data_IF_839049604808
#
_entry.id   IF_839049604808
#
_cell.length_a   1.000
_cell.length_b   1.000
_cell.length_c   1.000
_cell.angle_alpha   90.00
_cell.angle_beta   90.00
_cell.angle_gamma   90.00
#
_symmetry.space_group_name_H-M   'P 1'
#
loop_
_entity.id
_entity.type
_entity.pdbx_description
1 polymer ?
#
# COMPACT_ATOMS: atom_id res chain seq x y z
N UNK A 1 -39.05 -5.17 2.72
CA UNK A 1 -38.22 -6.08 2.19
C UNK A 1 -36.69 -5.86 1.87
N UNK A 2 -35.74 -6.09 2.19
CA UNK A 2 -34.05 -5.76 2.32
C UNK A 2 -33.63 -6.05 0.87
N UNK A 3 -33.04 -5.19 0.43
CA UNK A 3 -32.34 -5.00 -0.63
C UNK A 3 -31.21 -6.51 -0.95
N UNK A 4 -30.82 -6.75 0.33
CA UNK A 4 -30.05 -8.36 0.21
C UNK A 4 -31.62 -9.27 0.09
N UNK A 5 -32.41 -9.49 0.56
CA UNK A 5 -33.53 -10.38 0.02
C UNK A 5 -33.71 -10.56 -1.74
N UNK A 6 -34.11 -9.53 -1.89
CA UNK A 6 -34.49 -9.44 -3.54
C UNK A 6 -33.50 -9.67 -4.25
N UNK A 7 -32.37 -9.38 -4.41
CA UNK A 7 -30.97 -9.99 -5.34
C UNK A 7 -30.22 -10.71 -4.85
N UNK A 8 -30.06 -11.45 -3.31
CA UNK A 8 -29.05 -12.65 -3.06
C UNK A 8 -30.03 -13.42 -2.81
N UNK A 9 -31.23 -13.54 -1.99
CA UNK A 9 -32.00 -14.57 -2.14
C UNK A 9 -32.73 -14.91 -2.78
N UNK A 10 -33.51 -13.88 -2.99
CA UNK A 10 -34.82 -14.65 -3.96
C UNK A 10 -34.12 -15.18 -5.15
N UNK A 11 -33.39 -15.07 -6.19
CA UNK A 11 -33.39 -16.04 -6.98
C UNK A 11 -33.19 -17.51 -6.49
N UNK A 12 -32.69 -17.92 -5.58
CA UNK A 12 -32.74 -19.12 -5.03
C UNK A 12 -34.36 -19.74 -4.56
N UNK A 13 -34.55 -18.98 -4.26
CA UNK A 13 -36.40 -18.95 -4.01
C UNK A 13 -36.94 -19.15 -4.97
N UNK A 14 -37.17 -18.78 -6.03
CA UNK A 14 -37.71 -19.31 -7.13
C UNK A 14 -36.85 -20.23 -7.88
N UNK A 15 -35.76 -20.63 -8.30
CA UNK A 15 -35.40 -21.52 -8.54
C UNK A 15 -35.78 -22.72 -8.25
N UNK A 16 -35.80 -23.04 -6.49
CA UNK A 16 -35.88 -24.17 -5.94
C UNK A 16 -37.39 -24.17 -6.13
N UNK A 17 -38.24 -23.78 -5.54
CA UNK A 17 -40.21 -23.32 -6.16
C UNK A 17 -40.04 -23.76 -7.48
N UNK A 18 -39.29 -23.59 -8.59
CA UNK A 18 -40.06 -23.76 -9.86
C UNK A 18 -38.84 -25.73 -9.82
N UNK A 19 -37.97 -25.57 -9.13
CA UNK A 19 -37.50 -27.33 -9.07
C UNK A 19 -38.50 -28.41 -8.41
N UNK A 20 -39.18 -27.72 -7.37
CA UNK A 20 -40.12 -28.40 -6.73
C UNK A 20 -41.55 -28.68 -7.54
N UNK A 21 -41.77 -27.53 -8.14
CA UNK A 21 -43.15 -27.23 -9.28
C UNK A 21 -42.87 -28.49 -10.86
N UNK A 22 -41.27 -28.71 -11.52
CA UNK A 22 -41.01 -29.70 -12.09
C UNK A 22 -41.14 -30.73 -12.25
N UNK A 23 -40.24 -30.85 -10.61
CA UNK A 23 -40.36 -32.95 -10.29
C UNK A 23 -41.92 -33.31 -9.79
N UNK A 24 -42.81 -32.30 -9.34
CA UNK A 24 -44.13 -32.23 -9.12
C UNK A 24 -44.96 -32.53 -10.55
N UNK A 25 -44.79 -31.82 -10.90
CA UNK A 25 -45.60 -31.80 -12.72
C UNK A 25 -44.66 -33.25 -13.43
N UNK A 26 -43.48 -32.83 -13.47
CA UNK A 26 -42.56 -34.16 -13.76
C UNK A 26 -43.70 -35.84 -13.23
N UNK A 27 -43.51 -35.78 -11.91
CA UNK A 27 -44.05 -37.05 -10.81
C UNK A 27 -45.43 -37.39 -11.56
N UNK A 28 -46.18 -36.33 -11.41
CA UNK A 28 -47.19 -36.56 -12.02
C UNK A 28 -47.69 -36.96 -13.21
N UNK A 29 -47.17 -36.38 -14.24
CA UNK A 29 -47.25 -37.28 -15.27
C UNK A 29 -47.12 -38.73 -15.32
N UNK A 30 -46.41 -39.18 -14.52
CA UNK A 30 -46.34 -40.86 -14.10
C UNK A 30 -47.32 -41.63 -13.64
N UNK A 31 -48.40 -41.32 -13.32
CA UNK A 31 -49.22 -41.51 -12.69
C UNK A 31 -50.83 -41.23 -13.45
N UNK A 32 -51.05 -42.48 -14.32
CA UNK A 32 -52.53 -42.24 -15.42
C UNK A 32 -53.67 -41.82 -14.88
N UNK A 33 -53.82 -40.99 -13.55
CA UNK A 33 -55.37 -40.49 -13.06
C UNK A 33 -55.02 -39.52 -13.04
N UNK A 34 -54.55 -38.70 -12.99
CA UNK A 34 -55.19 -37.36 -13.13
C UNK A 34 -54.79 -36.43 -14.60
N UNK A 35 -55.10 -36.64 -15.32
CA UNK A 35 -55.27 -36.49 -16.63
C UNK A 35 -55.99 -34.96 -16.66
N UNK A 36 -55.80 -34.30 -15.40
CA UNK A 36 -56.95 -32.97 -16.06
C UNK A 36 -55.99 -31.72 -15.20
N UNK A 37 -55.08 -31.54 -15.14
CA UNK A 37 -54.31 -30.65 -14.22
C UNK A 37 -52.83 -30.55 -14.40
N UNK A 38 -52.56 -31.22 -15.75
CA UNK A 38 -50.77 -31.57 -16.30
C UNK A 38 -51.05 -30.59 -17.79
N UNK A 39 -50.51 -29.29 -17.93
CA UNK A 39 -51.04 -28.82 -19.05
C UNK A 39 -49.66 -29.11 -19.89
N UNK A 40 -49.31 -29.66 -21.11
CA UNK A 40 -48.17 -30.27 -22.38
C UNK A 40 -47.45 -29.06 -22.24
N UNK A 41 -48.14 -27.42 -22.46
CA UNK A 41 -47.44 -26.60 -22.85
C UNK A 41 -46.06 -25.89 -21.63
N UNK A 42 -46.83 -25.83 -20.55
CA UNK A 42 -46.46 -26.17 -19.09
C UNK A 42 -45.10 -27.41 -18.90
N UNK A 43 -45.42 -28.17 -19.21
CA UNK A 43 -44.42 -29.31 -19.40
C UNK A 43 -43.17 -29.42 -20.21
N UNK A 44 -43.51 -28.82 -20.93
CA UNK A 44 -42.49 -28.27 -22.05
C UNK A 44 -41.65 -27.32 -22.14
N UNK A 45 -41.81 -26.40 -21.45
CA UNK A 45 -41.40 -24.90 -21.24
C UNK A 45 -40.35 -25.40 -19.52
N UNK A 46 -40.92 -26.52 -18.94
CA UNK A 46 -40.06 -26.83 -17.97
C UNK A 46 -38.05 -26.01 -18.07
N UNK A 47 -37.72 -26.83 -18.96
CA UNK A 47 -36.16 -26.55 -18.96
C UNK A 47 -35.94 -25.10 -19.81
N UNK A 48 -36.58 -24.37 -20.21
CA UNK A 48 -36.53 -22.88 -20.64
C UNK A 48 -36.80 -22.17 -19.65
N UNK A 49 -37.61 -22.01 -18.68
CA UNK A 49 -37.75 -21.20 -17.93
C UNK A 49 -36.51 -21.51 -16.94
N UNK A 50 -35.54 -22.78 -16.63
CA UNK A 50 -34.73 -22.78 -15.46
C UNK A 50 -33.36 -21.95 -16.06
N UNK A 51 -33.60 -21.52 -17.38
CA UNK A 51 -32.72 -20.84 -18.01
C UNK A 51 -32.71 -19.20 -17.75
N UNK A 52 -34.19 -18.74 -18.08
CA UNK A 52 -34.58 -17.46 -17.65
C UNK A 52 -34.09 -17.25 -16.09
N UNK A 53 -34.66 -18.28 -15.31
CA UNK A 53 -34.22 -17.96 -13.76
C UNK A 53 -33.01 -17.84 -13.50
N UNK A 54 -32.24 -18.66 -14.17
CA UNK A 54 -30.93 -18.47 -14.45
C UNK A 54 -30.23 -17.06 -14.40
N UNK A 55 -30.90 -16.81 -15.48
CA UNK A 55 -30.46 -15.21 -15.88
C UNK A 55 -31.00 -13.97 -15.01
N UNK A 56 -32.12 -14.23 -14.78
CA UNK A 56 -32.53 -13.51 -13.57
C UNK A 56 -31.75 -13.15 -12.47
N UNK A 57 -30.98 -13.88 -11.94
CA UNK A 57 -29.98 -14.47 -10.89
C UNK A 57 -29.10 -13.89 -10.76
N UNK A 58 -28.41 -14.09 -12.50
CA UNK A 58 -26.90 -13.21 -12.75
C UNK A 58 -27.72 -11.83 -13.18
N UNK A 59 -28.52 -11.59 -13.09
CA UNK A 59 -28.52 -10.12 -13.16
C UNK A 59 -28.62 -9.28 -11.68
N UNK A 60 -29.35 -10.09 -11.23
CA UNK A 60 -29.58 -9.41 -9.46
C UNK A 60 -28.34 -9.76 -8.90
N UNK A 61 -27.48 -10.84 -8.76
CA UNK A 61 -25.80 -11.08 -8.06
C UNK A 61 -25.01 -9.84 -8.29
N UNK A 62 -24.73 -9.89 -9.82
CA UNK A 62 -24.04 -8.23 -10.08
C UNK A 62 -24.81 -7.18 -9.93
N UNK A 63 -26.10 -6.75 -9.63
CA UNK A 63 -26.30 -5.79 -8.80
C UNK A 63 -26.44 -5.56 -7.53
N UNK A 64 -26.50 -6.99 -7.25
CA UNK A 64 -26.10 -7.15 -5.77
C UNK A 64 -24.51 -6.45 -5.53
N UNK A 65 -23.42 -6.73 -6.35
CA UNK A 65 -22.15 -6.42 -6.16
C UNK A 65 -21.76 -5.07 -6.46
N UNK A 66 -22.60 -4.82 -6.81
CA UNK A 66 -22.31 -3.15 -7.58
C UNK A 66 -23.28 -2.01 -7.03
N UNK A 67 -24.26 -2.49 -5.91
CA UNK A 67 -24.92 -1.16 -5.67
C UNK A 67 -23.95 -0.37 -4.13
N UNK A 68 -23.18 -0.68 -3.22
CA UNK A 68 -22.58 -0.07 -2.62
C UNK A 68 -20.90 -0.12 -2.79
N UNK A 69 -20.98 -0.14 -4.85
CA UNK A 69 -19.52 -0.12 -4.66
C UNK A 69 -18.74 1.20 -4.67
N UNK A 70 -17.68 1.22 -4.32
CA UNK A 70 -16.92 2.37 -3.71
C UNK A 70 -15.85 2.44 -4.03
N UNK A 71 -15.18 3.57 -4.82
CA UNK A 71 -13.70 3.84 -4.85
C UNK A 71 -12.63 4.30 -4.46
N UNK A 72 -13.18 4.86 -3.22
CA UNK A 72 -12.55 5.61 -1.79
C UNK A 72 -11.42 4.18 -1.85
N UNK A 73 -10.02 4.59 -1.44
CA UNK A 73 -8.75 3.77 -0.73
C UNK A 73 -9.45 3.23 0.63
N UNK A 74 -10.36 3.55 1.57
CA UNK A 74 -10.50 2.86 2.43
C UNK A 74 -11.72 2.07 2.17
N UNK A 75 -12.32 1.94 1.27
CA UNK A 75 -13.57 1.30 1.28
C UNK A 75 -13.37 -0.42 0.16
N UNK A 76 -12.39 -0.11 -1.29
CA UNK A 76 -12.39 -0.62 -1.98
C UNK A 76 -12.24 -2.24 -1.98
N UNK A 77 -11.02 -2.59 -1.01
CA UNK A 77 -11.40 -3.99 -0.07
C UNK A 77 -12.25 -4.29 -0.24
N UNK A 78 -13.21 -3.44 0.48
CA UNK A 78 -14.68 -4.10 1.09
C UNK A 78 -15.09 -4.55 -0.18
N UNK A 79 -15.57 -3.20 -1.36
CA UNK A 79 -16.44 -3.03 -2.71
C UNK A 79 -16.11 -4.36 -3.06
N UNK A 80 -14.81 -4.65 -3.56
CA UNK A 80 -14.34 -5.47 -4.51
C UNK A 80 -14.47 -6.82 -3.51
N UNK A 81 -14.58 -6.95 -2.70
CA UNK A 81 -15.35 -8.27 -1.38
C UNK A 81 -16.68 -8.85 -2.07
N UNK A 82 -17.81 -7.77 -1.67
CA UNK A 82 -18.64 -7.94 -1.73
C UNK A 82 -19.38 -7.91 -3.28
N UNK A 83 -18.43 -6.74 -4.53
CA UNK A 83 -18.64 -7.33 -5.63
C UNK A 83 -17.96 -9.22 -6.30
N UNK A 84 -16.94 -9.40 -5.60
CA UNK A 84 -16.90 -10.83 -5.30
C UNK A 84 -18.03 -12.18 -5.49
N UNK A 85 -18.40 -11.20 -4.06
CA UNK A 85 -19.80 -12.46 -3.64
C UNK A 85 -20.60 -12.20 -4.63
N UNK A 86 -21.40 -10.82 -5.14
CA UNK A 86 -22.12 -10.79 -5.70
C UNK A 86 -21.91 -12.03 -7.11
N UNK A 87 -20.68 -11.46 -7.88
CA UNK A 87 -20.38 -12.25 -8.88
C UNK A 87 -20.44 -13.79 -9.08
N UNK A 88 -19.61 -14.29 -7.78
CA UNK A 88 -20.12 -15.63 -7.08
C UNK A 88 -21.46 -16.14 -6.95
N UNK A 89 -22.44 -15.57 -6.53
CA UNK A 89 -23.49 -15.52 -6.42
C UNK A 89 -24.49 -15.77 -7.86
N UNK A 90 -24.31 -14.79 -8.76
CA UNK A 90 -24.78 -14.86 -9.86
C UNK A 90 -24.26 -15.69 -10.44
N UNK A 91 -22.87 -16.88 -10.89
CA UNK A 91 -22.30 -17.30 -11.15
C UNK A 91 -23.24 -19.08 -10.47
N UNK A 92 -23.09 -18.64 -9.58
CA UNK A 92 -24.07 -20.42 -8.79
C UNK A 92 -25.75 -20.08 -9.47
N UNK A 93 -26.06 -19.20 -9.60
CA UNK A 93 -27.59 -19.20 -10.30
C UNK A 93 -27.90 -19.74 -11.50
N UNK A 94 -26.71 -18.94 -12.68
CA UNK A 94 -26.80 -19.56 -13.68
C UNK A 94 -26.56 -20.85 -13.76
N UNK A 95 -25.39 -21.44 -12.96
CA UNK A 95 -25.14 -23.09 -12.89
C UNK A 95 -26.05 -23.56 -13.03
N UNK A 96 -26.88 -23.07 -11.86
CA UNK A 96 -28.40 -24.03 -11.20
C UNK A 96 -28.97 -23.93 -12.06
N UNK A 97 -29.03 -22.81 -12.75
CA UNK A 97 -30.59 -22.84 -14.13
C UNK A 97 -30.03 -23.57 -15.35
N UNK A 98 -28.62 -23.81 -15.64
CA UNK A 98 -27.89 -24.27 -16.81
C UNK A 98 -28.00 -26.17 -16.58
N UNK A 99 -27.89 -26.29 -15.28
CA UNK A 99 -27.68 -28.02 -15.10
C UNK A 99 -29.30 -27.98 -14.91
N UNK A 100 -30.21 -27.28 -14.44
CA UNK A 100 -31.59 -27.84 -14.05
C UNK A 100 -32.25 -28.24 -15.70
N UNK A 101 -32.05 -27.37 -16.57
CA UNK A 101 -32.60 -27.31 -18.13
C UNK A 101 -32.00 -28.10 -18.58
N UNK A 102 -30.26 -29.00 -18.78
CA UNK A 102 -30.24 -30.27 -19.54
C UNK A 102 -31.06 -31.18 -18.55
N UNK A 103 -30.86 -31.49 -17.10
CA UNK A 103 -31.75 -32.43 -16.29
C UNK A 103 -33.07 -33.05 -17.14
N UNK A 104 -33.86 -31.33 -17.26
CA UNK A 104 -35.50 -31.33 -17.39
C UNK A 104 -35.67 -31.15 -18.85
N UNK A 105 -34.87 -30.76 -19.48
CA UNK A 105 -35.04 -31.13 -20.94
C UNK A 105 -34.11 -32.73 -21.74
N UNK A 106 -33.72 -33.67 -20.82
CA UNK A 106 -33.57 -34.98 -20.62
C UNK A 106 -34.99 -35.85 -20.68
N UNK A 107 -35.53 -35.17 -19.25
CA UNK A 107 -36.59 -36.09 -18.34
C UNK A 107 -37.75 -35.46 -19.37
N UNK A 108 -37.95 -34.38 -20.20
CA UNK A 108 -39.10 -34.03 -20.72
C UNK A 108 -39.00 -34.98 -22.49
N UNK A 109 -37.89 -34.49 -22.98
CA UNK A 109 -37.42 -35.15 -24.20
C UNK A 109 -37.70 -37.22 -23.97
N UNK A 110 -37.75 -37.31 -23.33
CA UNK A 110 -37.54 -38.87 -22.71
C UNK A 110 -38.96 -39.64 -22.62
N UNK A 111 -39.66 -38.31 -22.24
CA UNK A 111 -40.97 -39.02 -21.95
C UNK A 111 -41.94 -38.24 -23.06
N UNK A 112 -41.38 -37.76 -23.53
CA UNK A 112 -41.96 -37.34 -25.34
C UNK A 112 -41.95 -38.43 -26.12
N UNK A 113 -40.53 -39.03 -26.00
CA UNK A 113 -40.51 -40.34 -27.21
C UNK A 113 -40.96 -41.53 -26.95
N UNK A 114 -41.37 -41.38 -25.18
CA UNK A 114 -41.93 -42.75 -25.03
C UNK A 114 -43.70 -42.81 -25.16
N UNK A 115 -44.05 -41.90 -25.35
CA UNK A 115 -45.22 -41.49 -25.73
C UNK A 115 -46.31 -41.07 -24.65
N UNK A 116 -45.62 -41.12 -23.59
CA UNK A 116 -46.31 -40.83 -22.21
C UNK A 116 -47.01 -38.63 -22.00
N UNK A 117 -46.21 -38.03 -22.92
CA UNK A 117 -46.30 -36.53 -22.90
C UNK A 117 -47.14 -36.65 -24.23
N UNK A 118 -48.08 -36.42 -25.14
CA UNK A 118 -48.78 -36.38 -26.56
C UNK A 118 -49.15 -34.93 -26.54
N UNK A 119 -48.26 -34.18 -27.67
CA UNK A 119 -48.66 -33.07 -28.33
C UNK A 119 -50.30 -32.98 -28.42
N UNK A 120 -51.13 -32.26 -28.28
CA UNK A 120 -52.99 -32.21 -28.68
C UNK A 120 -52.72 -31.46 -29.76
N UNK A 121 -53.13 -32.98 -31.05
CA UNK A 121 -53.08 -32.70 -32.49
C UNK A 121 -54.62 -31.47 -32.82
N UNK A 122 -54.22 -30.42 -33.44
CA UNK A 122 -54.76 -29.75 -34.40
C UNK A 122 -54.50 -29.80 -35.74
N UNK A 123 -55.48 -29.92 -36.60
CA UNK A 123 -55.36 -29.88 -37.98
C UNK A 123 -55.02 -27.95 -38.72
N UNK A 124 -54.36 -27.78 -39.03
CA UNK A 124 -54.30 -26.49 -39.86
C UNK A 124 -53.20 -25.62 -38.68
N UNK A 125 -52.48 -25.69 -38.20
CA UNK A 125 -51.43 -24.54 -37.49
C UNK A 125 -50.10 -25.23 -37.77
N UNK A 126 -50.02 -26.28 -38.13
CA UNK A 126 -48.27 -27.72 -38.10
C UNK A 126 -47.85 -26.40 -39.31
N UNK A 127 -48.25 -26.26 -39.78
CA UNK A 127 -47.26 -25.58 -41.37
C UNK A 127 -47.30 -24.25 -41.00
N UNK A 128 -47.48 -23.54 -40.36
CA UNK A 128 -46.78 -21.97 -39.73
C UNK A 128 -45.84 -22.59 -38.61
N UNK A 129 -46.64 -23.01 -37.33
CA UNK A 129 -45.33 -24.05 -36.24
C UNK A 129 -44.58 -24.51 -37.06
N UNK A 130 -44.24 -25.19 -37.58
CA UNK A 130 -42.63 -25.91 -38.86
C UNK A 130 -42.29 -24.91 -39.48
N UNK A 131 -42.71 -23.92 -39.68
CA UNK A 131 -42.28 -22.44 -40.33
C UNK A 131 -41.70 -21.83 -39.25
N UNK A 132 -42.51 -21.74 -38.19
CA UNK A 132 -41.70 -20.61 -36.86
C UNK A 132 -40.71 -21.16 -36.23
N UNK A 133 -41.12 -23.10 -35.91
CA UNK A 133 -40.00 -23.23 -35.40
C UNK A 133 -38.33 -23.58 -36.39
N UNK A 134 -38.27 -23.77 -38.11
CA UNK A 134 -37.66 -23.56 -38.83
C UNK A 134 -36.69 -21.82 -38.51
N UNK A 135 -37.90 -21.05 -38.36
CA UNK A 135 -37.65 -19.46 -38.19
C UNK A 135 -36.78 -19.46 -37.01
N UNK A 136 -37.04 -20.48 -36.17
CA UNK A 136 -36.69 -20.36 -34.93
C UNK A 136 -35.61 -21.10 -34.56
N UNK A 137 -35.28 -22.13 -35.04
CA UNK A 137 -34.26 -22.25 -34.82
C UNK A 137 -33.12 -22.03 -35.88
N UNK A 138 -33.43 -20.95 -36.65
CA UNK A 138 -32.23 -20.23 -37.66
C UNK A 138 -31.96 -19.27 -37.11
N UNK A 139 -33.08 -18.62 -36.05
CA UNK A 139 -32.91 -17.31 -35.06
C UNK A 139 -32.02 -17.87 -33.60
N UNK A 140 -32.17 -19.00 -33.31
CA UNK A 140 -31.69 -19.60 -32.66
C UNK A 140 -29.75 -19.56 -32.69
N UNK A 141 -29.85 -20.37 -34.44
CA UNK A 141 -28.51 -20.49 -34.82
C UNK A 141 -27.31 -19.31 -34.56
N UNK A 142 -28.78 -18.15 -35.15
CA UNK A 142 -28.01 -17.12 -35.34
C UNK A 142 -27.64 -16.07 -33.82
N UNK A 143 -28.69 -16.44 -33.01
CA UNK A 143 -28.48 -16.02 -31.63
C UNK A 143 -27.16 -16.69 -31.12
N UNK A 144 -27.01 -18.31 -30.84
CA UNK A 144 -25.61 -19.00 -30.76
C UNK A 144 -24.41 -18.15 -31.30
N UNK A 145 -24.48 -17.91 -32.62
CA UNK A 145 -23.47 -17.57 -33.22
C UNK A 145 -22.96 -16.16 -32.56
N UNK A 146 -24.04 -15.08 -32.49
CA UNK A 146 -23.84 -14.09 -32.12
C UNK A 146 -23.41 -13.90 -30.62
N UNK A 147 -23.82 -14.68 -29.69
CA UNK A 147 -23.56 -14.94 -28.45
C UNK A 147 -22.32 -15.67 -28.49
N UNK A 148 -21.88 -16.62 -29.15
CA UNK A 148 -20.28 -16.97 -29.09
C UNK A 148 -19.72 -16.06 -29.45
N UNK A 149 -19.45 -15.21 -30.54
CA UNK A 149 -18.66 -14.18 -30.86
C UNK A 149 -18.93 -12.81 -29.90
N UNK A 150 -20.00 -12.31 -29.35
CA UNK A 150 -20.23 -11.22 -28.46
C UNK A 150 -19.47 -11.14 -27.73
N UNK A 151 -20.43 -12.23 -26.85
CA UNK A 151 -19.53 -12.96 -25.24
C UNK A 151 -18.44 -13.15 -24.99
N UNK A 152 -17.64 -13.67 -26.11
CA UNK A 152 -16.06 -14.25 -26.15
C UNK A 152 -15.31 -12.48 -26.68
N UNK A 153 -15.87 -12.47 -27.12
CA UNK A 153 -15.33 -10.66 -27.59
C UNK A 153 -15.41 -9.47 -26.24
N UNK A 154 -16.81 -9.74 -25.52
CA UNK A 154 -17.04 -8.71 -25.01
C UNK A 154 -15.92 -9.21 -23.44
N UNK A 155 -15.90 -10.37 -22.78
CA UNK A 155 -15.08 -11.13 -22.20
C UNK A 155 -13.23 -10.88 -22.13
N UNK A 156 -12.95 -10.94 -23.52
CA UNK A 156 -11.78 -10.53 -24.24
C UNK A 156 -11.69 -9.24 -23.79
N UNK A 157 -12.13 -8.07 -24.25
CA UNK A 157 -12.43 -6.98 -24.10
C UNK A 157 -12.42 -6.68 -22.42
N UNK A 158 -13.11 -7.10 -21.83
CA UNK A 158 -13.60 -6.88 -20.50
C UNK A 158 -11.66 -7.55 -19.74
N UNK A 159 -11.65 -8.53 -20.07
CA UNK A 159 -9.99 -8.82 -19.54
C UNK A 159 -8.73 -7.88 -19.80
N UNK A 160 -8.97 -7.46 -21.69
CA UNK A 160 -8.01 -6.35 -21.41
C UNK A 160 -8.44 -5.04 -20.94
N UNK A 161 -9.73 -4.86 -20.47
CA UNK A 161 -9.91 -3.59 -20.12
C UNK A 161 -9.03 -4.08 -18.69
N UNK A 162 -9.17 -4.80 -17.62
CA UNK A 162 -8.89 -5.11 -16.26
C UNK A 162 -7.54 -5.34 -16.49
N UNK A 163 -6.62 -5.95 -17.33
CA UNK A 163 -4.95 -5.58 -17.58
C UNK A 163 -5.08 -4.02 -17.35
N UNK A 164 -5.43 -3.78 -18.60
CA UNK A 164 -5.07 -2.16 -18.91
C UNK A 164 -5.63 -1.45 -17.69
N UNK A 165 -6.44 -1.77 -17.23
CA UNK A 165 -6.55 -1.07 -15.27
C UNK A 165 -5.42 -1.18 -14.62
N UNK A 166 -5.43 -2.50 -14.41
CA UNK A 166 -4.10 -3.31 -13.90
C UNK A 166 -2.83 -2.41 -13.75
N UNK A 167 -2.31 -2.43 -15.03
CA UNK A 167 -1.14 -2.07 -15.22
C UNK A 167 -1.02 -0.61 -15.17
N UNK A 168 -1.99 0.18 -14.89
CA UNK A 168 -2.09 1.94 -15.06
C UNK A 168 -2.53 1.99 -13.50
N UNK A 169 -2.46 1.13 -13.04
CA UNK A 169 -2.61 0.95 -11.13
C UNK A 169 -1.51 0.80 -10.67
N UNK A 170 -0.49 -0.17 -10.98
CA UNK A 170 0.48 -0.32 -10.75
C UNK A 170 1.57 0.45 -11.14
N UNK A 171 1.42 0.82 -12.27
CA UNK A 171 2.27 2.32 -13.07
C UNK A 171 2.20 3.01 -12.18
N UNK A 172 0.78 3.84 -11.46
CA UNK A 172 0.64 4.84 -11.27
C UNK A 172 1.28 5.28 -9.66
N UNK A 173 0.42 4.13 -9.15
CA UNK A 173 0.87 3.69 -7.50
C UNK A 173 2.25 3.56 -6.95
N UNK A 174 3.01 2.91 -8.16
CA UNK A 174 4.54 2.48 -7.88
C UNK A 174 5.51 3.74 -8.55
N UNK A 175 5.15 4.60 -9.66
CA UNK A 175 5.72 5.00 -9.84
C UNK A 175 5.49 6.09 -8.70
N UNK A 176 4.79 7.09 -8.48
CA UNK A 176 4.05 8.01 -7.59
C UNK A 176 4.74 8.12 -6.45
N UNK A 177 4.65 6.32 -5.82
CA UNK A 177 5.17 6.26 -4.12
C UNK A 177 6.62 6.04 -4.45
N UNK A 178 7.50 5.97 -4.98
CA UNK A 178 8.94 5.99 -5.48
C UNK A 178 9.50 6.93 -6.19
N UNK A 179 8.75 7.85 -6.50
CA UNK A 179 9.25 9.70 -7.14
C UNK A 179 9.02 10.00 -5.49
N UNK A 180 7.84 9.93 -4.98
CA UNK A 180 7.59 11.03 -3.87
C UNK A 180 9.25 9.91 -2.51
N UNK A 181 8.96 8.97 -2.09
CA UNK A 181 10.16 8.08 -1.63
C UNK A 181 11.59 8.37 -2.09
N UNK A 182 12.24 8.70 -3.41
CA UNK A 182 12.85 9.39 -4.30
C UNK A 182 13.88 10.66 -3.58
N UNK A 183 12.46 11.41 -3.66
CA UNK A 183 12.38 13.13 -3.26
C UNK A 183 12.97 13.17 -1.56
N UNK A 184 12.28 12.49 -1.11
CA UNK A 184 12.75 12.52 0.61
C UNK A 184 13.45 11.88 0.81
N UNK A 185 14.06 10.57 0.13
CA UNK A 185 15.80 10.26 0.28
C UNK A 185 16.96 11.22 -0.43
N UNK A 186 16.42 12.12 -1.72
CA UNK A 186 17.46 13.26 -2.31
C UNK A 186 17.38 14.50 -1.28
N UNK A 187 16.23 15.03 -0.32
CA UNK A 187 16.09 15.79 0.78
C UNK A 187 16.76 15.37 1.61
N UNK A 188 16.74 14.16 2.53
CA UNK A 188 17.51 13.63 3.62
C UNK A 188 19.25 13.68 3.02
N UNK A 189 19.58 13.68 1.54
CA UNK A 189 21.21 13.65 1.46
C UNK A 189 21.19 14.47 1.45
N UNK A 190 20.40 15.68 1.80
CA UNK A 190 20.90 17.46 1.37
C UNK A 190 21.03 18.04 2.73
N UNK A 191 20.35 17.19 3.18
CA UNK A 191 19.74 17.66 4.63
C UNK A 191 21.14 17.72 5.47
N UNK A 192 21.65 16.45 5.29
CA UNK A 192 22.70 15.73 5.72
C UNK A 192 24.04 16.11 5.06
N UNK A 193 24.54 16.83 3.79
CA UNK A 193 25.10 17.77 3.68
C UNK A 193 25.06 18.81 4.05
N UNK A 194 23.62 20.06 4.22
CA UNK A 194 24.37 21.04 4.69
C UNK A 194 24.24 21.03 6.56
N UNK A 195 23.75 19.86 7.13
CA UNK A 195 23.66 19.40 8.74
C UNK A 195 25.40 19.43 8.97
N UNK A 196 26.54 18.39 8.26
CA UNK A 196 27.82 18.51 8.27
C UNK A 196 28.34 19.83 7.92
N UNK A 197 28.47 20.28 7.38
CA UNK A 197 28.87 22.14 7.35
C UNK A 197 28.86 22.65 8.20
N UNK A 198 27.72 22.44 8.88
CA UNK A 198 27.18 23.18 9.98
C UNK A 198 28.01 22.80 11.03
N UNK A 199 28.33 21.11 11.49
CA UNK A 199 29.27 21.12 12.64
C UNK A 199 30.30 21.38 12.58
N UNK A 200 30.85 21.46 10.99
CA UNK A 200 32.15 21.66 10.30
C UNK A 200 32.56 22.85 11.00
N UNK A 201 31.45 24.04 10.82
CA UNK A 201 31.99 25.11 11.23
C UNK A 201 32.23 25.40 12.42
N UNK A 202 31.19 24.59 13.72
CA UNK A 202 31.15 24.58 15.27
C UNK A 202 32.43 23.89 15.27
N UNK A 203 33.08 22.77 15.01
CA UNK A 203 34.27 22.74 15.20
C UNK A 203 35.35 23.18 15.18
N UNK A 204 35.13 23.79 14.18
CA UNK A 204 36.33 24.85 13.75
C UNK A 204 36.38 26.44 14.55
N UNK A 205 34.98 26.95 14.99
CA UNK A 205 34.94 27.71 16.10
C UNK A 205 35.08 27.46 17.12
N UNK A 206 35.26 25.96 17.98
CA UNK A 206 35.11 25.54 19.15
C UNK A 206 36.86 25.73 19.11
N UNK A 207 37.79 24.75 17.97
CA UNK A 207 38.85 25.02 17.93
C UNK A 207 39.74 26.82 18.10
N UNK A 208 39.06 27.41 17.80
CA UNK A 208 39.54 28.59 18.24
C UNK A 208 39.26 29.23 19.45
N UNK A 209 38.13 28.63 19.93
CA UNK A 209 37.68 28.74 21.63
C UNK A 209 38.99 28.40 22.29
N UNK A 210 39.22 27.36 22.10
CA UNK A 210 39.85 26.42 22.79
C UNK A 210 41.56 27.08 22.92
N UNK A 211 42.25 27.48 21.88
CA UNK A 211 42.98 28.02 21.67
C UNK A 211 43.40 29.44 22.13
N UNK A 212 42.01 30.18 21.94
CA UNK A 212 42.07 31.63 22.67
C UNK A 212 42.08 31.92 24.09
N UNK A 213 41.41 30.62 24.67
CA UNK A 213 41.30 30.50 26.17
C UNK A 213 42.22 29.84 26.58
N UNK A 214 43.30 29.47 26.04
CA UNK A 214 44.82 28.42 26.00
C UNK A 214 45.75 29.98 26.28
N UNK A 215 45.74 30.73 25.23
CA UNK A 215 46.12 31.65 25.52
C UNK A 215 45.58 32.78 26.68
N UNK A 216 44.67 33.33 26.79
CA UNK A 216 43.98 33.95 28.06
C UNK A 216 45.08 33.19 29.24
N UNK A 217 44.72 31.98 29.18
CA UNK A 217 45.08 30.97 30.49
C UNK A 217 46.71 31.74 30.75
N UNK A 218 47.82 31.14 29.52
CA UNK A 218 48.74 31.63 30.12
C UNK A 218 49.67 32.89 30.46
N UNK A 219 48.45 33.93 29.71
CA UNK A 219 48.44 34.67 29.99
C UNK A 219 48.34 35.61 31.45
N UNK A 220 46.85 34.86 32.18
CA UNK A 220 46.81 35.32 33.60
C UNK A 220 47.76 34.41 34.29
N UNK A 221 48.45 33.29 33.95
CA UNK A 221 49.37 32.77 34.70
C UNK A 221 50.88 33.67 34.76
N UNK A 222 50.98 34.86 33.62
CA UNK A 222 51.84 35.11 33.67
C UNK A 222 51.62 36.69 34.78
N UNK A 223 50.27 36.92 34.93
CA UNK A 223 50.07 38.18 35.47
C UNK A 223 50.06 37.84 37.21
N UNK A 224 49.61 36.72 37.43
CA UNK A 224 49.90 35.92 38.53
C UNK A 224 51.22 36.23 39.08
N UNK A 225 52.52 35.63 38.54
CA UNK A 225 53.79 35.67 38.67
C UNK A 225 54.11 37.14 38.69
N UNK A 226 54.11 38.02 38.10
CA UNK A 226 54.20 39.33 38.22
C UNK A 226 53.65 39.61 39.36
N UNK A 227 52.07 39.73 39.93
CA UNK A 227 51.52 39.84 41.39
C UNK A 227 52.46 39.48 42.61
N UNK A 228 53.07 38.04 42.45
CA UNK A 228 53.72 37.68 43.63
C UNK A 228 54.62 38.33 43.47
N UNK A 229 55.51 38.61 42.29
CA UNK A 229 57.23 39.13 42.40
C UNK A 229 56.60 40.56 43.09
N UNK A 230 56.10 41.10 42.82
CA UNK A 230 55.91 42.87 42.93
C UNK A 230 55.60 42.70 44.51
N UNK A 231 54.86 41.97 45.35
CA UNK A 231 54.02 41.43 46.60
C UNK A 231 55.30 41.46 47.19
N UNK A 232 56.16 40.53 46.78
CA UNK A 232 57.33 40.47 47.40
C UNK A 232 58.17 41.18 47.67
N UNK A 233 58.89 42.12 46.67
CA UNK A 233 59.10 43.29 46.66
C UNK A 233 58.70 44.48 47.01
N UNK A 234 57.49 44.55 47.46
CA UNK A 234 56.76 45.30 48.16
C UNK A 234 56.99 44.84 50.01
N UNK A 235 56.68 43.82 50.13
CA UNK A 235 57.21 43.33 51.57
C UNK A 235 58.66 43.75 51.70
N UNK A 236 59.84 43.80 50.89
CA UNK A 236 61.13 43.68 51.33
C UNK A 236 61.30 45.71 51.01
N UNK A 237 60.25 46.43 50.72
CA UNK A 237 60.53 47.65 50.75
C UNK A 237 60.07 48.15 52.21
N UNK A 238 59.38 47.61 52.03
CA UNK A 238 58.73 47.72 53.85
C UNK A 238 59.54 47.14 54.85
N UNK A 239 60.36 46.07 54.95
CA UNK A 239 61.43 45.94 55.97
C UNK A 239 62.46 47.10 55.92
N UNK A 240 62.97 47.47 54.60
CA UNK A 240 63.88 48.90 54.82
C UNK A 240 63.37 49.92 55.48
N UNK A 241 62.02 50.50 55.03
CA UNK A 241 61.70 51.77 55.78
C UNK A 241 61.58 51.70 57.40
N UNK A 242 60.56 50.15 57.77
CA UNK A 242 60.87 49.69 59.22
C UNK A 242 62.18 50.35 60.04
N UNK A 243 63.32 49.16 59.15
CA UNK A 243 64.47 50.02 59.50
C UNK A 243 64.98 50.70 59.42
N UNK A 244 65.20 51.97 58.64
CA UNK A 244 65.18 53.14 58.42
C UNK A 244 64.38 54.42 59.01
N UNK A 245 63.32 54.09 60.27
CA UNK A 245 62.08 54.40 60.72
C UNK A 245 63.12 54.55 62.17
N UNK A 246 63.49 52.94 62.28
CA UNK A 246 64.35 52.45 63.89
C UNK A 246 65.31 53.86 64.14
N UNK A 247 65.96 54.11 62.96
CA UNK A 247 67.04 55.16 62.70
C UNK A 247 66.50 56.46 62.89
N UNK A 248 65.52 56.87 62.36
CA UNK A 248 65.17 58.22 62.32
C UNK A 248 64.08 58.80 63.63
N UNK A 249 64.05 60.32 64.14
CA UNK A 249 63.30 60.15 65.29
C UNK A 249 61.67 60.58 64.52
N UNK A 250 61.31 60.41 63.46
CA UNK A 250 60.35 61.54 62.80
C UNK A 250 59.32 60.15 62.17
N UNK A 251 58.17 60.39 63.25
CA UNK A 251 57.56 59.40 63.70
C UNK A 251 55.78 59.74 62.72
N UNK A 252 55.59 61.28 61.96
CA UNK A 252 54.29 61.10 61.59
C UNK A 252 54.61 60.65 59.91
N UNK A 253 55.05 60.84 59.08
CA UNK A 253 54.98 60.47 57.62
C UNK A 253 55.22 59.27 57.18
N UNK A 254 56.00 58.97 57.67
CA UNK A 254 57.00 57.43 57.23
C UNK A 254 56.07 56.24 57.75
N UNK A 255 55.28 56.59 59.30
CA UNK A 255 54.51 56.07 59.37
C UNK A 255 53.27 55.39 58.56
N UNK A 256 52.55 56.72 58.52
CA UNK A 256 51.54 56.54 57.56
C UNK A 256 51.77 55.51 55.91
N UNK A 257 52.97 56.04 55.38
CA UNK A 257 53.95 55.27 54.39
C UNK A 257 53.66 53.91 54.66
N UNK A 258 53.93 53.74 55.70
CA UNK A 258 54.63 51.98 56.09
C UNK A 258 52.84 51.41 56.38
N UNK A 259 52.00 52.06 56.81
CA UNK A 259 50.95 51.41 57.00
C UNK A 259 50.35 51.20 55.67
N UNK A 260 50.57 51.92 54.96
CA UNK A 260 49.37 51.86 53.58
C UNK A 260 50.18 50.56 52.68
N UNK A 261 51.58 51.06 52.40
CA UNK A 261 52.37 49.86 51.83
C UNK A 261 52.53 48.65 52.19
N UNK A 262 52.28 48.45 53.45
CA UNK A 262 51.90 46.60 54.24
C UNK A 262 50.58 46.35 54.01
N UNK A 263 49.34 47.36 54.01
CA UNK A 263 47.96 47.16 53.54
C UNK A 263 48.36 46.95 52.11
N UNK A 264 48.48 47.88 51.02
CA UNK A 264 48.74 47.46 49.80
C UNK A 264 49.20 46.14 49.74
N UNK A 265 50.69 45.72 50.36
CA UNK A 265 51.26 44.52 50.04
C UNK A 265 50.40 42.87 50.65
N UNK A 266 49.36 43.16 51.46
CA UNK A 266 48.36 42.08 51.92
C UNK A 266 47.47 42.22 50.77
N UNK A 267 47.39 43.49 50.25
CA UNK A 267 45.60 43.36 49.65
C UNK A 267 46.19 42.56 47.74
N UNK A 268 47.81 42.74 47.66
CA UNK A 268 48.53 42.24 46.48
C UNK A 268 48.28 40.79 46.98
N UNK A 269 48.71 40.24 48.18
CA UNK A 269 49.22 38.74 48.41
C UNK A 269 48.00 38.20 48.06
N UNK A 270 46.75 38.54 48.95
CA UNK A 270 45.10 38.27 49.04
C UNK A 270 44.58 38.13 47.45
N UNK A 271 44.99 39.04 46.60
CA UNK A 271 44.27 39.16 45.33
C UNK A 271 45.04 37.83 44.20
N UNK A 272 46.44 38.21 44.46
CA UNK A 272 47.51 36.92 43.77
C UNK A 272 47.18 35.49 43.88
N UNK A 273 46.98 35.17 45.36
CA UNK A 273 46.27 34.18 45.33
C UNK A 273 44.59 33.51 45.10
N UNK A 274 43.93 34.86 44.95
CA UNK A 274 42.71 34.35 44.54
C UNK A 274 42.73 34.59 42.95
N UNK A 275 43.86 35.23 42.44
CA UNK A 275 43.67 34.92 40.91
C UNK A 275 44.76 33.60 40.34
N UNK A 276 45.57 33.14 41.25
CA UNK A 276 45.40 31.72 41.16
C UNK A 276 44.68 30.86 41.11
N UNK A 277 43.95 30.45 41.90
CA UNK A 277 42.51 29.72 41.98
C UNK A 277 41.83 29.74 41.00
N UNK A 278 41.59 30.99 40.67
CA UNK A 278 41.19 31.46 39.28
C UNK A 278 41.81 30.59 37.99
N UNK A 279 42.81 31.15 37.99
CA UNK A 279 43.75 30.36 37.24
C UNK A 279 43.92 28.79 36.67
N UNK A 280 43.88 28.37 38.13
CA UNK A 280 43.53 26.60 38.27
C UNK A 280 42.04 25.74 37.88
N UNK A 281 41.22 26.67 37.87
CA UNK A 281 39.59 26.65 37.21
C UNK A 281 39.82 26.84 35.70
N UNK A 282 40.65 28.01 35.24
CA UNK A 282 40.60 28.01 33.53
C UNK A 282 41.19 27.08 32.95
N UNK A 283 41.86 26.17 33.74
CA UNK A 283 42.62 25.53 33.17
C UNK A 283 41.47 24.06 32.97
N UNK A 284 40.51 23.44 33.98
CA UNK A 284 40.01 23.15 34.31
C UNK A 284 38.72 23.45 32.84
N UNK A 285 38.21 24.07 32.75
CA UNK A 285 37.20 25.07 31.86
C UNK A 285 38.21 24.40 30.12
N UNK A 286 39.42 24.51 30.13
CA UNK A 286 39.88 24.78 29.00
C UNK A 286 40.03 23.14 28.77
N UNK A 287 40.32 21.83 29.83
CA UNK A 287 40.20 20.55 29.56
C UNK A 287 38.74 20.46 29.16
N UNK A 288 37.82 20.56 29.72
CA UNK A 288 36.09 20.60 28.91
C UNK A 288 35.96 20.87 27.55
N UNK A 289 36.56 22.04 27.08
CA UNK A 289 36.55 22.59 26.24
C UNK A 289 37.20 21.45 25.10
N UNK A 290 38.59 21.04 25.44
CA UNK A 290 38.63 19.74 24.54
C UNK A 290 38.23 18.55 24.65
N UNK A 291 37.40 18.40 25.91
CA UNK A 291 36.64 16.86 25.33
C UNK A 291 35.10 17.51 25.10
N UNK A 292 34.29 18.64 24.57
CA UNK A 292 33.65 19.22 23.75
C UNK A 292 34.25 19.28 22.58
N UNK A 293 35.39 19.21 22.28
CA UNK A 293 35.67 19.34 20.85
C UNK A 293 35.91 17.72 20.16
N UNK A 294 36.69 17.11 21.26
CA UNK A 294 36.75 15.43 20.81
C UNK A 294 35.78 14.70 20.44
N UNK A 295 34.26 14.69 21.53
CA UNK A 295 32.92 14.92 20.96
C UNK A 295 32.22 14.98 19.95
N UNK A 296 32.39 16.52 19.20
CA UNK A 296 32.09 17.15 18.41
C UNK A 296 32.66 16.10 17.30
N UNK A 297 34.48 15.65 17.62
CA UNK A 297 34.98 15.23 16.53
C UNK A 297 34.38 13.64 16.47
N UNK A 298 33.96 13.00 17.00
CA UNK A 298 33.34 11.58 16.85
C UNK A 298 31.78 11.96 16.36
N UNK A 299 31.03 12.92 16.68
CA UNK A 299 30.08 12.52 16.21
C UNK A 299 30.14 13.25 14.28
N UNK A 300 30.95 13.73 14.20
CA UNK A 300 31.50 13.92 12.96
C UNK A 300 31.44 12.77 12.00
N UNK A 301 32.31 12.08 12.38
CA UNK A 301 32.75 10.30 11.90
C UNK A 301 31.58 9.42 11.92
N UNK A 302 30.76 9.65 13.05
CA UNK A 302 28.83 8.83 12.96
C UNK A 302 28.24 9.74 11.73
N UNK A 303 28.48 11.01 11.61
CA UNK A 303 27.32 11.19 10.48
C UNK A 303 28.06 10.55 8.94
N UNK A 304 29.03 10.53 8.81
CA UNK A 304 29.73 10.13 7.64
C UNK A 304 29.26 8.50 7.88
N UNK A 305 29.08 7.63 8.89
CA UNK A 305 28.38 6.32 8.35
C UNK A 305 27.22 6.48 8.04
N UNK A 306 25.67 7.57 8.70
CA UNK A 306 24.65 7.87 8.37
C UNK A 306 24.35 8.29 6.66
N UNK A 307 25.39 8.99 6.14
CA UNK A 307 25.83 9.70 4.64
C UNK A 307 25.87 8.10 3.86
N UNK A 308 27.03 7.74 4.25
CA UNK A 308 27.18 6.36 3.62
C UNK A 308 25.80 5.40 3.60
N UNK A 309 25.46 5.11 4.28
CA UNK A 309 23.98 4.45 4.42
C UNK A 309 23.04 4.84 3.42
N UNK A 310 22.51 6.10 4.02
CA UNK A 310 21.63 7.05 3.09
C UNK A 310 21.78 7.02 1.31
N UNK A 311 23.08 7.28 1.10
CA UNK A 311 23.64 7.26 -0.21
C UNK A 311 23.30 5.39 -0.38
N UNK A 312 23.88 4.51 0.37
CA UNK A 312 23.42 3.33 -0.71
C UNK A 312 21.87 2.80 -0.24
N UNK A 313 21.01 3.55 0.58
CA UNK A 313 19.68 3.30 0.75
C UNK A 313 19.51 4.01 -1.03
N UNK A 314 19.50 5.28 -1.27
CA UNK A 314 19.14 5.98 -2.47
C UNK A 314 19.71 4.84 -3.85
N UNK A 315 20.97 4.41 -3.70
CA UNK A 315 20.98 3.47 -5.26
C UNK A 315 20.04 1.95 -4.68
N UNK A 316 19.89 1.72 -3.60
CA UNK A 316 19.03 0.79 -3.27
C UNK A 316 17.65 0.54 -3.99
N UNK A 317 17.11 1.29 -3.56
CA UNK A 317 15.61 2.48 -3.57
C UNK A 317 15.76 1.95 -5.76
N UNK A 318 16.73 2.83 -6.20
CA UNK A 318 16.75 2.96 -7.39
C UNK A 318 16.73 1.52 -8.60
N UNK A 319 17.42 0.75 -7.77
CA UNK A 319 17.48 -0.80 -8.73
C UNK A 319 16.43 -1.41 -8.55
N UNK A 320 15.62 -1.19 -7.10
CA UNK A 320 14.16 -1.85 -6.81
C UNK A 320 13.27 -1.62 -7.72
N UNK A 321 13.44 -0.25 -8.14
CA UNK A 321 12.21 0.64 -8.96
C UNK A 321 12.73 0.34 -10.76
N UNK A 322 14.03 -0.21 -11.04
CA UNK A 322 14.61 -0.75 -11.83
C UNK A 322 13.78 -2.35 -12.27
N UNK A 323 13.62 -2.82 -11.18
CA UNK A 323 13.29 -4.66 -10.86
C UNK A 323 11.79 -4.64 -11.08
N UNK A 324 11.16 -3.96 -10.23
CA UNK A 324 9.36 -3.59 -10.38
C UNK A 324 9.16 -3.51 -11.69
N UNK A 325 9.75 -2.95 -12.45
CA UNK A 325 8.67 -2.21 -13.33
C UNK A 325 9.46 -3.16 -14.55
N UNK A 326 10.53 -3.91 -14.76
CA UNK A 326 11.12 -5.16 -15.70
C UNK A 326 9.83 -6.56 -14.74
N UNK A 327 9.78 -6.62 -13.79
CA UNK A 327 8.83 -7.70 -13.42
C UNK A 327 7.69 -7.45 -14.17
N UNK A 328 6.96 -6.61 -13.94
CA UNK A 328 5.52 -6.21 -14.27
C UNK A 328 5.67 -5.91 -15.47
N UNK A 329 6.51 -5.85 -16.46
CA UNK A 329 6.26 -6.17 -18.10
C UNK A 329 6.43 -8.10 -18.52
N UNK A 330 7.01 -8.13 -17.61
CA UNK A 330 7.02 -9.89 -17.99
C UNK A 330 5.62 -10.71 -17.37
N UNK A 331 4.89 -10.38 -16.33
CA UNK A 331 4.13 -10.52 -16.01
C UNK A 331 2.83 -10.43 -16.48
N UNK A 332 2.96 -9.20 -17.41
CA UNK A 332 1.87 -8.75 -18.23
C UNK A 332 2.09 -9.74 -19.40
N UNK A 333 3.09 -10.11 -20.30
CA UNK A 333 3.39 -10.44 -21.13
C UNK A 333 2.88 -11.82 -21.11
N UNK A 334 3.44 -12.90 -19.93
CA UNK A 334 2.81 -13.64 -19.46
C UNK A 334 1.48 -14.37 -19.39
N UNK A 335 0.50 -12.95 -18.62
CA UNK A 335 -0.59 -13.29 -18.33
C UNK A 335 -1.81 -12.89 -20.07
N UNK A 336 -1.08 -11.99 -20.73
CA UNK A 336 -1.64 -12.08 -21.85
C UNK A 336 -1.49 -13.47 -22.93
N UNK A 337 -0.42 -13.84 -23.26
CA UNK A 337 -0.25 -15.50 -23.49
C UNK A 337 -0.81 -16.33 -23.11
N UNK A 338 -0.99 -16.64 -21.56
CA UNK A 338 -1.90 -17.50 -20.88
C UNK A 338 -3.37 -17.25 -21.62
N UNK A 339 -3.83 -15.93 -21.56
CA UNK A 339 -5.04 -15.82 -21.89
C UNK A 339 -5.51 -15.91 -23.22
N UNK A 340 -4.77 -15.77 -23.63
CA UNK A 340 -4.71 -15.74 -25.47
C UNK A 340 -4.90 -17.45 -25.39
N UNK A 341 -4.16 -18.17 -25.01
CA UNK A 341 -4.35 -19.85 -25.27
C UNK A 341 -5.64 -20.12 -24.02
N UNK A 342 -6.07 -19.79 -23.56
CA UNK A 342 -7.14 -20.20 -22.92
C UNK A 342 -8.73 -19.71 -23.81
N UNK A 343 -8.55 -18.30 -24.36
CA UNK A 343 -9.23 -18.52 -25.11
C UNK A 343 -9.41 -18.87 -26.58
N UNK A 344 -8.41 -19.25 -26.89
CA UNK A 344 -8.12 -20.62 -27.94
C UNK A 344 -8.58 -22.02 -27.68
N UNK A 345 -8.35 -22.38 -26.69
CA UNK A 345 -9.16 -23.54 -25.89
C UNK A 345 -10.19 -23.33 -26.05
N UNK A 346 -10.92 -22.64 -25.73
CA UNK A 346 -12.51 -22.41 -25.11
C UNK A 346 -13.21 -22.46 -26.96
N UNK A 347 -12.83 -22.01 -27.74
CA UNK A 347 -13.22 -21.80 -29.04
C UNK A 347 -13.04 -23.09 -30.18
N UNK A 348 -12.15 -23.81 -29.61
CA UNK A 348 -12.08 -25.34 -29.89
C UNK A 348 -13.15 -25.81 -29.16
N UNK A 349 -13.28 -26.10 -28.49
CA UNK A 349 -14.38 -26.37 -27.38
C UNK A 349 -16.08 -26.60 -27.48
N UNK A 350 -16.15 -25.20 -27.75
CA UNK A 350 -17.56 -24.49 -28.74
C UNK A 350 -17.92 -25.47 -29.71
N UNK A 351 -16.67 -25.16 -30.81
CA UNK A 351 -16.26 -25.81 -32.25
C UNK A 351 -16.58 -27.29 -32.03
N UNK A 352 -16.21 -27.88 -30.80
CA UNK A 352 -16.01 -29.57 -31.26
C UNK A 352 -17.87 -29.72 -30.45
N UNK A 353 -18.28 -28.96 -29.91
CA UNK A 353 -19.92 -29.31 -29.36
C UNK A 353 -20.63 -28.98 -30.22
N UNK A 354 -20.76 -28.30 -31.43
CA UNK A 354 -21.63 -27.43 -32.35
C UNK A 354 -21.27 -28.42 -33.02
N UNK A 355 -19.98 -29.55 -33.56
CA UNK A 355 -19.94 -30.16 -34.58
C UNK A 355 -21.00 -31.40 -33.85
N UNK A 356 -20.76 -31.75 -32.67
CA UNK A 356 -21.23 -32.99 -32.32
C UNK A 356 -22.84 -32.62 -32.28
N UNK A 357 -23.35 -31.80 -32.02
CA UNK A 357 -25.06 -31.43 -32.30
C UNK A 357 -25.11 -31.78 -33.79
N UNK A 358 -24.54 -30.79 -34.58
CA UNK A 358 -24.60 -31.18 -35.78
C UNK A 358 -24.66 -32.36 -36.47
N UNK A 359 -23.85 -33.82 -35.71
CA UNK A 359 -23.83 -34.56 -36.11
C UNK A 359 -25.17 -35.97 -35.43
N UNK A 360 -25.49 -35.52 -34.68
CA UNK A 360 -26.71 -36.05 -33.94
C UNK A 360 -28.29 -35.67 -34.21
N UNK A 361 -27.96 -34.42 -34.93
CA UNK A 361 -29.29 -34.02 -36.08
C UNK A 361 -29.67 -34.94 -36.82
N UNK A 362 -27.98 -35.02 -37.79
CA UNK A 362 -27.95 -35.44 -39.28
C UNK A 362 -28.39 -37.22 -39.03
N UNK A 363 -28.07 -38.04 -37.72
CA UNK A 363 -28.28 -39.42 -37.68
C UNK A 363 -29.52 -39.78 -37.09
N UNK A 364 -30.32 -37.84 -37.26
CA UNK A 364 -32.14 -38.77 -37.47
C UNK A 364 -32.89 -37.91 -38.34
N UNK A 365 -32.04 -37.82 -38.92
CA UNK A 365 -33.27 -38.13 -40.98
C UNK A 365 -33.02 -39.26 -41.27
#
# INVERSE_FOLDING_TARGET
MTINFLLNELPWYLLGIWTFYSLYVSYAYKTSVRNRWTNYYIFESIPSVFITLGLLGTFAGITYGLIYFDTDPEFIKTSITDLLDGLKNAFYTSLYGICGNLIFSKIVKYKMVRGIAVEPEYENELQELKNINANLIGMSDKIANQIDSAIVESLKGMVEDVNNTFKSFINELVEKNFDKLTEAINQLIEWQREYRLEIQSIKEAYESLVNKHKEFTETTYTWVDKLDEIAGQTSQLAMIIDEFKAITDDDSKFSKIITEVKESTANMQTTSKALEEHSNKLDEVRLAFIDSKNEISEWLEREDGVRDSTNALSHSLQELRKFEISTIEKLDEKFMKDLEATFKTFDSLIKEYILYLQTQINEKK
#
